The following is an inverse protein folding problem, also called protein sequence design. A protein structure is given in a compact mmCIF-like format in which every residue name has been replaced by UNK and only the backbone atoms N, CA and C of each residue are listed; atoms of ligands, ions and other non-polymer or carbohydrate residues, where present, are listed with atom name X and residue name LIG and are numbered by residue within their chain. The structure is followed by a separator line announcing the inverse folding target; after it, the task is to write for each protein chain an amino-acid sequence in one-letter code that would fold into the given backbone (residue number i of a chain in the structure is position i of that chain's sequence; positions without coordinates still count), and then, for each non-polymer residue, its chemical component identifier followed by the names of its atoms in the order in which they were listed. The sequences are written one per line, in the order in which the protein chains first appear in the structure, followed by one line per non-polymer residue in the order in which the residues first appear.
data_IF_466218487106
#
_entry.id   IF_466218487106
#
_cell.length_a   1.000
_cell.length_b   1.000
_cell.length_c   1.000
_cell.angle_alpha   90.00
_cell.angle_beta   90.00
_cell.angle_gamma   90.00
#
_symmetry.space_group_name_H-M   'P 1'
#
loop_
_entity.id
_entity.type
_entity.pdbx_description
1 polymer ?
#
# COMPACT_ATOMS: atom_id res chain seq x y z
N UNK A 1 15.17 0.67 -4.58
CA UNK A 1 15.59 1.06 -6.03
C UNK A 1 15.42 2.75 -6.53
N UNK A 2 15.79 3.34 -7.44
CA UNK A 2 15.72 5.09 -7.53
C UNK A 2 15.14 5.26 -8.61
N UNK A 3 13.57 5.57 -8.75
CA UNK A 3 12.78 6.25 -10.37
C UNK A 3 13.27 7.61 -9.81
N UNK A 4 13.00 8.09 -11.66
CA UNK A 4 12.85 9.16 -11.46
C UNK A 4 11.57 9.60 -12.14
N UNK A 5 10.68 9.94 -11.04
CA UNK A 5 9.41 10.91 -10.62
C UNK A 5 8.76 11.58 -12.16
N UNK A 6 9.51 12.58 -13.25
CA UNK A 6 8.87 12.57 -14.25
C UNK A 6 8.99 11.59 -15.51
N UNK A 7 9.74 10.11 -15.11
CA UNK A 7 9.87 9.18 -16.34
C UNK A 7 8.38 8.37 -15.82
N UNK A 8 8.22 7.74 -14.85
CA UNK A 8 7.43 6.61 -14.29
C UNK A 8 5.84 7.01 -15.02
N UNK A 9 5.63 6.07 -15.46
CA UNK A 9 4.15 5.52 -16.56
C UNK A 9 3.42 5.43 -15.16
N UNK A 10 1.99 6.06 -15.44
CA UNK A 10 0.66 6.37 -14.89
C UNK A 10 0.30 4.75 -14.53
N UNK A 11 0.42 4.43 -13.37
CA UNK A 11 -0.40 2.78 -12.92
C UNK A 11 -1.68 3.02 -13.88
N UNK A 12 -1.98 1.91 -14.44
CA UNK A 12 -3.34 1.53 -14.79
C UNK A 12 -3.98 0.25 -13.42
N UNK A 13 -5.04 1.12 -12.75
CA UNK A 13 -5.07 0.16 -11.59
C UNK A 13 -6.01 -1.43 -11.24
N UNK A 14 -5.92 -1.59 -12.55
CA UNK A 14 -6.86 -3.15 -12.70
C UNK A 14 -5.48 -4.31 -12.99
N UNK A 15 -4.36 -3.85 -13.21
CA UNK A 15 -3.21 -4.47 -14.02
C UNK A 15 -3.16 -5.22 -12.45
N UNK A 16 -2.92 -4.78 -11.27
CA UNK A 16 -2.94 -5.39 -9.79
C UNK A 16 -4.33 -5.88 -9.10
N UNK A 17 -4.56 -7.39 -9.08
CA UNK A 17 -5.39 -7.57 -8.04
C UNK A 17 -5.91 -6.67 -6.87
N UNK A 18 -4.45 -6.64 -5.74
CA UNK A 18 -4.31 -5.83 -4.68
C UNK A 18 -4.60 -4.46 -4.80
N UNK A 19 -4.38 -3.94 -6.45
CA UNK A 19 -4.09 -2.57 -5.59
C UNK A 19 -5.81 -1.86 -5.09
N UNK A 20 -5.34 -0.73 -4.39
CA UNK A 20 -5.94 -0.40 -3.22
C UNK A 20 -7.03 0.44 -4.42
N UNK A 21 -8.26 0.83 -4.23
CA UNK A 21 -8.90 1.95 -4.64
C UNK A 21 -8.85 2.94 -4.09
N UNK A 22 -8.39 3.85 -4.79
CA UNK A 22 -7.61 5.19 -4.82
C UNK A 22 -8.72 6.16 -3.91
N UNK A 23 -9.85 6.14 -4.30
CA UNK A 23 -10.97 6.99 -3.78
C UNK A 23 -11.62 6.48 -2.52
N UNK A 24 -11.15 5.48 -1.77
CA UNK A 24 -12.06 4.62 -0.66
C UNK A 24 -10.63 4.95 0.60
N UNK A 25 -11.30 4.81 1.76
CA UNK A 25 -10.54 5.30 2.91
C UNK A 25 -9.62 6.18 2.83
N UNK A 26 -9.85 7.74 1.88
CA UNK A 26 -9.40 8.62 1.95
C UNK A 26 -9.24 9.80 3.51
N UNK A 27 -8.08 9.50 3.78
CA UNK A 27 -7.87 10.49 4.97
C UNK A 27 -7.41 12.02 4.68
N UNK A 28 -8.19 12.56 4.37
CA UNK A 28 -8.32 14.07 4.08
C UNK A 28 -7.57 15.17 5.09
N UNK A 29 -6.97 14.69 5.92
CA UNK A 29 -6.10 15.23 6.69
C UNK A 29 -4.49 14.96 6.62
N UNK A 30 -4.21 13.39 6.08
CA UNK A 30 -3.07 13.13 5.71
C UNK A 30 -2.78 13.35 3.80
N UNK A 31 -2.78 14.24 3.83
CA UNK A 31 -2.48 14.91 2.20
C UNK A 31 -0.92 15.26 2.59
N UNK A 32 0.21 14.56 1.94
CA UNK A 32 1.36 15.33 1.80
C UNK A 32 1.93 15.49 0.55
N UNK A 33 2.82 16.77 0.66
CA UNK A 33 3.52 16.98 -1.30
C UNK A 33 4.94 16.96 -0.56
N UNK A 34 5.58 15.54 -1.55
CA UNK A 34 7.15 15.50 -1.53
C UNK A 34 7.66 16.05 -2.93
N UNK A 35 8.18 16.68 -2.90
CA UNK A 35 8.93 17.62 -4.01
C UNK A 35 7.62 18.22 -4.81
N UNK A 36 7.51 17.95 -5.98
CA UNK A 36 5.83 17.89 -6.88
C UNK A 36 4.95 17.03 -7.44
N UNK A 37 5.53 16.54 -5.96
CA UNK A 37 4.30 14.55 -5.96
C UNK A 37 3.27 15.36 -4.74
N UNK A 38 2.07 14.79 -5.18
CA UNK A 38 1.40 14.34 -3.84
C UNK A 38 1.07 13.14 -3.67
N UNK A 39 1.42 13.03 -2.25
CA UNK A 39 1.04 11.81 -1.29
C UNK A 39 -0.25 11.97 -0.56
N UNK A 40 -1.09 10.75 -0.97
CA UNK A 40 -2.56 10.64 -0.10
C UNK A 40 -2.69 9.78 0.64
N UNK A 41 -2.70 9.62 2.19
CA UNK A 41 -2.70 8.48 2.90
C UNK A 41 -4.39 8.36 2.88
N UNK A 42 -4.31 6.59 2.59
CA UNK A 42 -6.21 5.89 2.49
C UNK A 42 -5.78 4.87 3.83
N UNK A 43 -6.85 4.66 4.68
CA UNK A 43 -7.07 3.63 5.65
C UNK A 43 -7.56 2.78 5.69
N UNK A 44 -7.78 1.92 5.55
CA UNK A 44 -8.72 0.50 5.30
C UNK A 44 -9.34 0.37 3.69
N UNK A 45 -8.29 0.94 2.80
CA UNK A 45 -8.63 0.60 1.49
C UNK A 45 -9.52 -0.84 0.91
N UNK A 46 -10.80 -0.59 0.29
CA UNK A 46 -10.73 -1.83 -0.68
C UNK A 46 -10.21 -1.84 -1.63
N UNK A 47 -9.99 -3.17 -2.31
CA UNK A 47 -8.95 -3.53 -3.31
C UNK A 47 -9.82 -3.02 -4.68
N UNK A 48 -9.23 -2.78 -5.74
CA UNK A 48 -9.70 -2.81 -6.85
C UNK A 48 -10.46 -3.41 -7.66
N UNK A 49 -9.82 -4.69 -7.91
CA UNK A 49 -10.38 -5.71 -8.03
C UNK A 49 -11.94 -5.94 -7.89
N UNK A 50 -12.05 -5.88 -6.52
CA UNK A 50 -13.12 -6.41 -5.85
C UNK A 50 -12.96 -7.77 -5.03
N UNK A 51 -11.62 -8.04 -5.17
CA UNK A 51 -11.39 -9.65 -4.36
C UNK A 51 -10.93 -9.23 -3.18
N UNK A 52 -11.48 -9.95 -2.52
CA UNK A 52 -11.04 -9.77 -0.41
C UNK A 52 -9.81 -10.69 -0.32
N UNK A 53 -9.63 -11.15 -0.92
CA UNK A 53 -8.21 -12.16 -0.83
C UNK A 53 -7.28 -11.76 0.01
N UNK A 54 -6.84 -10.15 -0.08
CA UNK A 54 -6.14 -9.30 0.42
C UNK A 54 -6.68 -8.27 1.11
N UNK A 55 -6.31 -8.37 2.74
CA UNK A 55 -6.65 -6.61 3.67
C UNK A 55 -5.94 -6.02 3.57
N UNK A 56 -5.88 -4.44 3.31
CA UNK A 56 -5.06 -3.56 2.88
C UNK A 56 -5.53 -2.29 4.23
N UNK A 57 -4.88 -2.96 5.35
CA UNK A 57 -5.06 -1.82 6.45
C UNK A 57 -4.65 -0.13 6.00
N UNK A 58 -3.42 0.09 4.99
CA UNK A 58 -3.41 1.42 4.97
C UNK A 58 -2.24 1.08 3.92
N UNK A 59 -2.50 2.49 3.09
CA UNK A 59 -1.97 2.97 1.98
C UNK A 59 -2.13 4.09 1.73
N UNK A 60 -0.29 3.91 0.77
CA UNK A 60 -0.12 5.94 0.07
C UNK A 60 -0.27 6.01 -1.21
N UNK A 61 -0.87 6.88 -1.63
CA UNK A 61 -1.15 6.98 -3.29
C UNK A 61 -0.60 7.62 -3.85
N UNK A 62 0.74 7.69 -4.44
CA UNK A 62 1.50 8.94 -5.28
C UNK A 62 1.22 9.26 -6.33
N UNK A 63 0.41 10.64 -6.04
CA UNK A 63 0.41 11.64 -7.86
C UNK A 63 1.05 12.28 -8.17
N UNK A 64 1.05 12.11 -9.62
CA UNK A 64 1.78 13.21 -10.54
C UNK A 64 0.95 14.02 -11.39
N UNK A 65 0.25 14.79 -11.24
CA UNK A 65 -0.56 16.26 -12.02
C UNK A 65 -1.99 15.06 -12.13
N UNK A 66 -2.25 14.39 -10.51
CA UNK A 66 -3.74 14.17 -10.32
C UNK A 66 -3.66 12.78 -11.22
N UNK A 67 -2.51 12.15 -11.62
CA UNK A 67 -2.75 10.45 -12.13
C UNK A 67 -1.51 10.10 -11.01
N UNK A 68 -1.53 8.38 -10.60
CA UNK A 68 -1.06 7.87 -9.61
C UNK A 68 -0.36 6.93 -10.50
N UNK A 69 1.31 7.17 -10.67
CA UNK A 69 2.53 6.79 -10.70
C UNK A 69 3.03 5.81 -9.74
N UNK A 70 2.51 5.53 -8.14
CA UNK A 70 3.17 4.78 -7.50
C UNK A 70 2.41 4.84 -6.31
N UNK A 71 2.07 3.25 -6.01
CA UNK A 71 1.55 3.49 -4.71
C UNK A 71 2.78 2.36 -3.30
N UNK A 72 2.61 2.88 -2.07
CA UNK A 72 2.87 1.72 -1.19
C UNK A 72 1.54 1.15 -0.21
N UNK A 73 1.58 -0.08 -0.24
CA UNK A 73 0.82 -0.64 0.61
C UNK A 73 0.52 -1.29 1.56
N UNK A 74 0.27 -1.23 2.71
CA UNK A 74 0.72 -2.39 3.81
C UNK A 74 -0.66 -3.50 3.14
N UNK A 75 -0.17 -4.74 3.58
CA UNK A 75 -0.85 -5.99 3.05
C UNK A 75 -0.92 -7.02 4.06
N UNK A 76 -1.92 -7.88 4.27
CA UNK A 76 -2.43 -8.99 4.86
C UNK A 76 -3.15 -9.68 4.02
N UNK A 77 -2.83 -10.79 4.09
CA UNK A 77 -3.37 -11.70 3.08
C UNK A 77 -4.73 -12.68 4.14
N UNK A 78 -5.72 -12.66 3.59
CA UNK A 78 -6.76 -13.16 4.08
C UNK A 78 -6.84 -14.88 4.57
N UNK A 79 -6.72 -15.05 5.10
CA UNK A 79 -6.59 -16.55 5.36
C UNK A 79 -7.53 -17.28 5.01
N UNK A 80 -9.32 -16.46 6.01
CA UNK A 80 -10.44 -17.26 5.35
C UNK A 80 -10.84 -17.50 3.92
N UNK A 81 -10.44 -16.38 2.95
CA UNK A 81 -10.86 -16.08 1.17
C UNK A 81 -9.68 -17.37 1.22
N UNK A 82 -8.60 -17.01 1.47
CA UNK A 82 -7.52 -18.17 0.83
C UNK A 82 -7.97 -20.14 0.76
N UNK A 83 -8.48 -19.80 2.67
CA UNK A 83 -9.25 -21.35 2.47
C UNK A 83 -9.99 -21.30 2.06
N UNK A 84 -11.07 -20.62 1.54
CA UNK A 84 -12.37 -21.07 0.38
C UNK A 84 -11.27 -20.93 -1.34
N UNK A 85 -10.87 -20.15 -0.86
CA UNK A 85 -10.27 -20.71 -2.67
C UNK A 85 -9.45 -21.52 -3.27
N UNK A 86 -8.65 -22.61 -2.00
CA UNK A 86 -7.59 -23.22 -1.91
C UNK A 86 -8.67 -24.41 -1.18
N UNK A 87 -9.68 -24.68 -1.15
CA UNK A 87 -10.55 -25.95 -0.42
C UNK A 87 -9.68 -26.59 0.98
N UNK A 88 -9.16 -25.92 1.23
CA UNK A 88 -8.32 -26.22 2.19
C UNK A 88 -9.16 -25.69 3.98
N UNK A 89 -8.73 -25.95 4.77
CA UNK A 89 -8.81 -26.09 6.39
C UNK A 89 -8.26 -24.57 6.25
N UNK A 90 -8.88 -23.73 7.20
CA UNK A 90 -8.49 -22.37 8.04
C UNK A 90 -7.52 -23.22 8.80
N UNK A 91 -7.48 -23.85 9.67
CA UNK A 91 -6.21 -24.23 10.76
C UNK A 91 -5.61 -24.14 9.91
N UNK A 92 -4.95 -25.48 8.66
CA UNK A 92 -3.91 -25.52 8.14
C UNK A 92 -3.42 -24.22 7.57
N UNK A 93 -3.80 -23.32 7.12
CA UNK A 93 -3.09 -22.35 6.80
C UNK A 93 -2.85 -21.48 8.04
N UNK A 94 -3.07 -21.37 9.03
CA UNK A 94 -3.28 -20.94 10.22
C UNK A 94 -1.85 -21.82 10.83
N UNK A 95 -1.81 -22.71 10.69
CA UNK A 95 -0.45 -23.55 11.23
C UNK A 95 0.53 -23.07 10.41
N UNK A 96 0.52 -23.21 8.94
CA UNK A 96 1.66 -22.87 8.39
C UNK A 96 1.91 -21.56 8.12
N UNK A 97 1.41 -20.44 8.47
CA UNK A 97 2.06 -18.86 8.45
C UNK A 97 2.09 -18.65 10.41
N UNK A 98 1.93 -20.00 10.84
CA UNK A 98 2.32 -19.49 12.78
C UNK A 98 1.43 -18.23 13.08
N UNK A 99 0.32 -18.17 13.07
CA UNK A 99 -0.59 -17.25 13.83
C UNK A 99 -1.94 -17.80 13.51
N UNK A 100 -2.35 -17.58 14.94
CA UNK A 100 -3.80 -17.41 15.74
C UNK A 100 -4.95 -16.59 14.83
N UNK A 101 -4.67 -15.49 14.05
CA UNK A 101 -5.99 -14.85 13.52
C UNK A 101 -5.72 -15.30 12.08
N UNK A 102 -7.03 -14.42 11.65
CA UNK A 102 -7.65 -14.84 10.16
C UNK A 102 -6.43 -14.03 9.55
N UNK A 103 -5.44 -13.17 9.56
CA UNK A 103 -4.26 -12.51 8.54
C UNK A 103 -3.49 -12.65 8.74
N UNK A 104 -2.48 -13.08 7.75
CA UNK A 104 -1.02 -12.99 7.80
C UNK A 104 -0.43 -11.86 8.64
N UNK A 105 0.81 -11.93 8.78
CA UNK A 105 1.59 -10.75 8.85
C UNK A 105 1.45 -9.23 7.36
N UNK A 106 1.65 -8.54 8.00
CA UNK A 106 1.83 -7.45 7.52
C UNK A 106 2.76 -6.70 6.92
N UNK A 107 3.17 -7.05 5.35
CA UNK A 107 3.72 -6.82 4.61
C UNK A 107 3.96 -5.34 3.37
N UNK A 108 5.05 -4.97 3.64
CA UNK A 108 4.67 -3.68 2.71
C UNK A 108 5.07 -4.19 1.16
N UNK A 109 3.99 -3.50 0.49
CA UNK A 109 4.34 -3.30 -1.29
C UNK A 109 4.45 -2.15 -1.42
N UNK A 110 5.27 -2.05 -3.24
CA UNK A 110 5.64 -0.85 -3.90
C UNK A 110 5.07 -1.20 -5.49
N UNK A 111 4.14 -0.37 -5.34
CA UNK A 111 3.30 -0.39 -6.91
C UNK A 111 4.07 0.48 -8.13
N UNK A 112 4.78 0.20 -8.83
CA UNK A 112 4.54 0.60 -9.97
C UNK A 112 3.48 0.09 -11.38
N UNK A 113 3.89 1.16 -12.28
CA UNK A 113 3.25 0.88 -13.77
C UNK A 113 3.39 -0.86 -14.12
N UNK A 114 4.88 -1.01 -13.99
CA UNK A 114 5.79 -2.47 -14.51
C UNK A 114 5.67 -3.47 -13.51
N UNK A 115 5.77 -3.16 -11.73
CA UNK A 115 5.65 -4.02 -10.95
C UNK A 115 5.43 -3.81 -9.89
N UNK A 116 5.18 -5.07 -9.13
CA UNK A 116 4.72 -4.87 -7.66
C UNK A 116 5.36 -5.43 -7.18
N UNK A 117 6.65 -4.49 -6.23
CA UNK A 117 7.80 -5.18 -5.52
C UNK A 117 7.18 -5.38 -3.96
N UNK A 118 7.89 -6.56 -3.33
CA UNK A 118 7.90 -7.20 -1.86
C UNK A 118 9.03 -6.29 -1.47
N UNK A 119 8.66 -5.55 0.01
CA UNK A 119 9.43 -4.67 0.32
C UNK A 119 9.84 -5.21 2.16
N UNK A 120 9.19 -6.73 2.06
CA UNK A 120 9.64 -7.28 2.91
C UNK A 120 8.18 -7.46 4.19
N UNK A 121 8.56 -7.38 5.26
CA UNK A 121 7.56 -7.56 6.82
C UNK A 121 7.65 -6.15 7.19
N UNK A 122 6.58 -5.92 7.50
CA UNK A 122 6.59 -4.59 8.16
C UNK A 122 6.64 -4.47 9.71
N UNK A 123 7.17 -4.23 10.93
CA UNK A 123 7.55 -4.42 12.16
C UNK A 123 7.04 -3.52 12.96
N UNK A 124 6.68 -2.64 12.32
CA UNK A 124 6.63 -0.89 12.80
C UNK A 124 5.16 -1.08 13.93
N UNK A 125 4.74 0.18 14.67
CA UNK A 125 3.45 0.45 15.10
C UNK A 125 2.45 0.31 13.94
N UNK A 126 0.91 -0.02 14.39
CA UNK A 126 -0.09 0.11 13.48
C UNK A 126 -0.54 1.45 13.89
N UNK A 127 0.01 2.29 14.25
CA UNK A 127 -0.61 3.90 14.97
C UNK A 127 -0.62 4.69 13.85
N UNK A 128 -1.10 5.96 13.01
CA UNK A 128 -1.16 6.35 12.40
C UNK A 128 0.39 7.66 11.80
N UNK A 129 1.01 7.53 13.13
CA UNK A 129 2.41 8.38 13.00
C UNK A 129 3.56 7.73 12.42
N UNK A 130 3.50 6.16 13.06
CA UNK A 130 3.95 5.22 12.21
C UNK A 130 4.00 4.73 11.04
N UNK A 131 3.23 4.64 10.40
CA UNK A 131 2.75 4.66 9.35
C UNK A 131 2.54 5.25 8.32
N UNK A 132 2.59 6.70 8.78
CA UNK A 132 2.91 8.11 7.95
C UNK A 132 4.09 7.82 7.59
N UNK A 133 5.05 7.88 8.54
CA UNK A 133 6.94 7.61 8.75
C UNK A 133 7.08 7.07 7.64
N UNK A 134 6.98 5.86 7.96
CA UNK A 134 7.09 5.08 6.93
C UNK A 134 7.16 4.90 5.47
N UNK A 135 6.04 4.99 5.08
CA UNK A 135 5.41 5.37 3.38
C UNK A 135 5.97 6.74 2.96
N UNK A 136 6.05 7.53 3.72
CA UNK A 136 6.82 8.85 3.55
C UNK A 136 8.33 9.11 3.46
N UNK A 137 9.09 7.99 3.98
CA UNK A 137 10.62 7.26 3.82
C UNK A 137 10.36 7.13 2.55
N UNK A 138 10.02 5.72 2.40
CA UNK A 138 9.81 4.54 1.34
C UNK A 138 9.81 5.61 -0.25
N UNK A 139 8.53 6.46 0.21
CA UNK A 139 8.67 7.36 -1.19
C UNK A 139 9.47 7.93 -1.52
N UNK A 140 10.09 9.17 -0.38
CA UNK A 140 11.64 9.44 -0.66
C UNK A 140 12.54 8.53 -1.09
N UNK A 141 13.05 8.04 -0.54
CA UNK A 141 14.60 7.03 -0.76
C UNK A 141 13.68 6.53 -2.32
N UNK A 142 12.55 5.45 -2.75
CA UNK A 142 11.99 5.70 -3.99
C UNK A 142 12.31 6.26 -5.04
N UNK A 143 12.04 7.66 -4.84
CA UNK A 143 12.60 9.21 -5.89
C UNK A 143 13.63 9.96 -5.65
N UNK A 144 14.40 9.49 -4.49
CA UNK A 144 15.65 10.65 -3.98
C UNK A 144 15.23 11.65 -4.03
N UNK A 145 14.33 12.00 -3.09
CA UNK A 145 13.76 13.38 -2.69
C UNK A 145 14.07 13.84 -1.08
N UNK A 146 15.22 14.93 -1.41
CA UNK A 146 15.76 15.18 -0.33
C UNK A 146 15.00 16.31 0.86
N UNK A 147 13.78 17.11 -0.21
CA UNK A 147 13.00 17.89 0.54
C UNK A 147 12.44 17.60 1.31
N UNK A 148 12.13 17.65 2.84
CA UNK A 148 11.26 17.61 3.92
C UNK A 148 9.45 17.39 3.52
N UNK A 149 8.52 16.26 3.68
CA UNK A 149 7.40 16.30 3.55
C UNK A 149 6.90 17.13 4.00
N UNK A 150 5.78 17.91 3.29
CA UNK A 150 4.94 19.38 3.88
C UNK A 150 3.51 18.77 3.67
N UNK A 151 2.73 18.95 4.82
CA UNK A 151 1.24 18.51 5.13
C UNK A 151 0.67 19.92 3.91
N UNK A 152 -0.35 19.23 3.36
CA UNK A 152 -1.41 19.86 2.53
C UNK A 152 -2.53 19.99 3.87
N UNK A 153 -3.17 21.46 4.66
CA UNK A 153 -4.37 21.25 5.09
C UNK A 153 -5.18 21.63 3.97
N UNK A 154 -6.34 21.00 3.62
CA UNK A 154 -7.26 21.48 2.61
C UNK A 154 -8.36 22.19 3.62
#
# INVERSE_FOLDING_TARGET
MVLDPLKQQVIDPLIWHSFPDERDGVLADEIWKCGDLVCTLLKDPACKSGEDLVRIPYSMVVQRKRKTILVVSLEQEDLRSLSYKLGCSLRELQDEYQTKGYFSENRAYLYTALEREDLGLYDGDMDLQSIRIFFLETICDTFDILSEPVQIKV
#
